data_IF_006092286203
#
_entry.id   IF_006092286203
#
_cell.length_a   1.000
_cell.length_b   1.000
_cell.length_c   1.000
_cell.angle_alpha   90.00
_cell.angle_beta   90.00
_cell.angle_gamma   90.00
#
_symmetry.space_group_name_H-M   'P 1'
#
loop_
_entity.id
_entity.type
_entity.pdbx_description
1 polymer ?
#
# COMPACT_ATOMS: atom_id res chain seq x y z
N UNK A 1 6.41 4.99 -12.62
CA UNK A 1 6.90 4.84 -10.80
C UNK A 1 5.93 5.94 -10.87
N UNK A 2 4.55 5.45 -10.04
CA UNK A 2 3.83 6.36 -9.45
C UNK A 2 3.12 5.16 -8.14
N UNK A 3 3.19 6.18 -6.85
CA UNK A 3 2.51 5.68 -5.95
C UNK A 3 1.39 6.09 -5.41
N UNK A 4 0.34 4.92 -5.12
CA UNK A 4 -1.37 5.61 -4.91
C UNK A 4 -1.54 4.93 -2.98
N UNK A 5 -1.35 6.10 -2.30
CA UNK A 5 -2.25 5.04 -0.70
C UNK A 5 -3.18 5.82 0.21
N UNK A 6 -3.82 4.84 0.80
CA UNK A 6 -4.83 5.52 1.26
C UNK A 6 -4.94 5.45 2.97
N UNK A 7 -3.34 5.75 3.37
CA UNK A 7 -2.84 5.28 4.64
C UNK A 7 -1.03 5.82 4.58
N UNK A 8 -1.27 6.36 5.78
CA UNK A 8 0.35 6.66 5.71
C UNK A 8 0.45 7.04 6.96
N UNK A 9 2.20 6.81 7.73
CA UNK A 9 2.99 7.09 9.19
C UNK A 9 3.70 8.19 8.50
N UNK A 10 4.05 9.18 9.35
CA UNK A 10 5.35 10.49 9.15
C UNK A 10 6.78 10.28 9.34
N UNK A 11 6.77 9.55 10.57
CA UNK A 11 8.20 8.78 10.86
C UNK A 11 8.53 7.15 11.22
N UNK A 12 7.51 6.49 11.02
CA UNK A 12 7.47 5.03 11.75
C UNK A 12 6.92 4.67 12.64
N UNK A 13 7.61 3.65 13.12
CA UNK A 13 6.97 2.94 13.87
C UNK A 13 6.53 3.62 15.46
N UNK A 14 5.16 3.75 15.87
CA UNK A 14 4.53 4.26 16.98
C UNK A 14 3.83 5.63 16.62
N UNK A 15 3.88 6.26 15.12
CA UNK A 15 3.24 7.41 14.82
C UNK A 15 1.73 6.57 14.67
N UNK A 16 0.49 7.17 14.36
CA UNK A 16 -0.68 7.22 14.30
C UNK A 16 -0.90 7.09 13.10
N UNK A 17 -1.74 5.90 12.59
CA UNK A 17 -1.83 5.52 10.74
C UNK A 17 -3.07 6.67 10.84
N UNK A 18 -2.64 7.40 9.80
CA UNK A 18 -3.52 8.50 9.02
C UNK A 18 -3.93 7.45 7.61
N UNK A 19 -5.32 7.90 8.05
CA UNK A 19 -6.26 7.95 7.13
C UNK A 19 -6.89 9.01 5.85
N UNK A 20 -6.86 8.52 4.46
CA UNK A 20 -7.31 9.63 4.12
C UNK A 20 -8.68 8.86 3.36
N UNK A 21 -9.60 9.75 3.11
CA UNK A 21 -10.96 9.82 2.37
C UNK A 21 -10.85 9.32 0.92
N UNK A 22 -9.83 9.93 0.52
CA UNK A 22 -9.47 10.23 -0.93
C UNK A 22 -8.07 9.26 -1.21
N UNK A 23 -7.23 8.75 -2.15
CA UNK A 23 -6.13 8.38 -2.20
C UNK A 23 -5.31 9.39 -2.51
N UNK A 24 -3.61 9.17 -1.94
CA UNK A 24 -3.10 10.26 -2.31
C UNK A 24 -2.25 9.56 -3.65
N UNK A 25 -1.47 10.55 -4.10
CA UNK A 25 -0.88 10.69 -5.62
C UNK A 25 0.42 11.09 -5.19
N UNK A 26 1.55 10.06 -5.53
CA UNK A 26 2.72 10.39 -5.71
C UNK A 26 3.73 10.18 -6.80
N UNK A 27 4.57 11.10 -7.76
CA UNK A 27 5.13 10.57 -8.84
C UNK A 27 6.50 10.36 -8.18
N UNK A 28 6.91 9.24 -8.55
CA UNK A 28 8.17 9.10 -7.47
C UNK A 28 9.41 9.34 -8.58
N UNK A 29 9.13 10.18 -10.13
CA UNK A 29 10.08 10.57 -10.60
C UNK A 29 10.67 11.71 -9.94
N UNK A 30 9.59 12.57 -9.96
CA UNK A 30 9.66 13.93 -9.45
C UNK A 30 10.08 14.17 -8.23
N UNK A 31 9.41 13.20 -7.17
CA UNK A 31 9.39 13.60 -5.41
C UNK A 31 9.96 11.95 -5.37
N UNK A 32 11.07 11.47 -5.23
CA UNK A 32 11.46 10.62 -5.35
C UNK A 32 11.42 10.26 -3.21
N UNK A 33 11.53 11.20 -2.51
CA UNK A 33 11.18 11.39 -1.07
C UNK A 33 10.07 11.29 -0.50
N UNK A 34 8.95 11.57 -1.10
CA UNK A 34 7.74 11.50 -1.46
C UNK A 34 7.33 12.30 -0.22
N UNK A 35 7.52 13.53 -0.16
CA UNK A 35 7.80 14.84 0.32
C UNK A 35 6.22 15.83 0.33
N UNK A 36 5.63 15.66 -1.37
CA UNK A 36 5.07 16.39 -1.81
C UNK A 36 3.66 15.76 -2.38
N UNK A 37 3.24 15.16 -1.51
CA UNK A 37 2.05 13.81 -2.42
C UNK A 37 0.50 14.88 -2.77
N UNK A 38 0.60 14.75 -4.15
CA UNK A 38 -0.62 15.68 -4.81
C UNK A 38 -0.13 16.92 -4.85
N UNK A 39 1.02 17.61 -4.94
CA UNK A 39 1.84 19.03 -4.84
C UNK A 39 1.47 19.71 -6.48
N UNK A 40 0.92 18.88 -7.30
CA UNK A 40 1.27 19.81 -8.64
C UNK A 40 -0.08 19.26 -9.13
N UNK A 41 -0.43 20.14 -9.55
CA UNK A 41 -1.88 19.98 -10.95
C UNK A 41 -1.46 19.09 -11.77
N UNK A 42 -0.47 18.00 -11.99
CA UNK A 42 -0.08 17.06 -12.93
C UNK A 42 -0.65 15.82 -12.39
N UNK A 43 -1.20 16.13 -10.91
CA UNK A 43 -1.67 14.91 -10.39
C UNK A 43 -3.13 14.81 -10.94
N UNK A 44 -3.50 15.68 -11.43
CA UNK A 44 -5.38 15.67 -12.20
C UNK A 44 -5.19 15.18 -13.32
N UNK A 45 -4.19 15.18 -14.25
CA UNK A 45 -3.52 14.75 -15.48
C UNK A 45 -3.49 13.28 -15.47
N UNK A 46 -2.20 13.02 -14.05
CA UNK A 46 -2.70 11.74 -14.58
C UNK A 46 -3.51 11.04 -13.39
N UNK A 47 -4.33 11.17 -13.00
CA UNK A 47 -5.54 10.31 -12.41
C UNK A 47 -5.86 9.25 -12.63
N UNK A 48 -5.53 9.08 -13.95
CA UNK A 48 -5.94 8.07 -14.77
C UNK A 48 -5.36 6.99 -14.16
N UNK A 49 -3.91 6.94 -13.60
CA UNK A 49 -2.97 6.07 -12.96
C UNK A 49 -4.29 4.99 -11.95
N UNK A 50 -4.80 5.91 -11.02
CA UNK A 50 -5.88 5.06 -10.57
C UNK A 50 -6.50 3.79 -10.72
N UNK A 51 -6.64 3.94 -11.94
CA UNK A 51 -7.79 2.56 -12.45
C UNK A 51 -7.10 1.42 -12.57
N UNK A 52 -6.08 1.13 -12.89
CA UNK A 52 -4.77 0.00 -13.08
C UNK A 52 -4.20 -0.38 -11.71
N UNK A 53 -3.76 0.97 -10.88
CA UNK A 53 -3.78 1.00 -9.31
C UNK A 53 -4.41 0.13 -8.31
N UNK A 54 -5.99 0.22 -8.96
CA UNK A 54 -6.93 0.17 -7.92
C UNK A 54 -7.27 -0.94 -8.43
N UNK A 55 -7.30 -1.68 -9.13
CA UNK A 55 -7.46 -2.92 -9.67
C UNK A 55 -6.40 -4.03 -8.98
N UNK A 56 -5.48 -3.90 -9.15
CA UNK A 56 -4.37 -4.54 -8.39
C UNK A 56 -4.37 -4.42 -6.86
N UNK A 57 -5.16 -3.20 -6.50
CA UNK A 57 -5.48 -3.55 -4.91
C UNK A 57 -6.67 -4.21 -4.71
N UNK A 58 -7.95 -4.22 -5.07
CA UNK A 58 -8.68 -4.95 -5.19
C UNK A 58 -8.40 -6.78 -5.19
N UNK A 59 -7.62 -6.71 -6.22
CA UNK A 59 -7.33 -7.94 -6.43
C UNK A 59 -6.83 -8.52 -5.20
N UNK A 60 -5.64 -7.95 -4.94
CA UNK A 60 -4.95 -8.41 -3.55
C UNK A 60 -5.64 -8.21 -2.16
N UNK A 61 -6.62 -7.67 -2.12
CA UNK A 61 -7.48 -7.62 -0.96
C UNK A 61 -8.44 -8.57 -1.26
N UNK A 62 -8.56 -9.53 -2.79
CA UNK A 62 -9.45 -10.49 -2.71
C UNK A 62 -8.55 -11.66 -2.50
N UNK A 63 -7.57 -11.76 -2.68
CA UNK A 63 -6.64 -13.00 -2.44
C UNK A 63 -5.94 -12.95 -1.13
N UNK A 64 -5.95 -11.74 -0.38
CA UNK A 64 -5.62 -12.21 1.25
C UNK A 64 -7.47 -12.01 1.93
N UNK A 65 -8.23 -12.42 1.56
CA UNK A 65 -9.36 -13.10 1.63
C UNK A 65 -9.43 -14.68 1.63
N UNK A 66 -9.64 -15.22 0.43
CA UNK A 66 -8.80 -16.39 -0.01
C UNK A 66 -7.88 -16.93 0.69
N UNK A 67 -6.79 -16.46 0.88
CA UNK A 67 -5.26 -17.07 1.48
C UNK A 67 -5.06 -15.61 2.90
N UNK A 68 -5.86 -16.10 3.97
CA UNK A 68 -5.47 -14.93 4.90
C UNK A 68 -4.47 -15.11 5.59
N UNK A 69 -3.38 -13.49 5.81
CA UNK A 69 -2.39 -13.83 6.61
C UNK A 69 -2.37 -14.92 7.90
N UNK A 70 -0.61 -15.16 7.93
CA UNK A 70 -0.33 -15.74 8.89
C UNK A 70 -0.75 -15.16 10.53
N UNK A 71 -1.69 -15.63 11.57
CA UNK A 71 -2.14 -14.86 12.41
C UNK A 71 -0.64 -14.65 12.90
N UNK A 72 -0.18 -13.61 14.06
CA UNK A 72 0.59 -13.27 15.05
C UNK A 72 0.95 -14.28 16.18
N UNK A 73 1.84 -15.09 16.10
CA UNK A 73 2.20 -16.06 17.14
C UNK A 73 1.55 -17.34 16.59
N UNK A 74 1.17 -17.71 15.50
CA UNK A 74 0.81 -19.06 14.56
C UNK A 74 1.81 -20.16 14.85
N UNK A 75 1.48 -21.11 15.10
CA UNK A 75 3.13 -22.56 15.41
C UNK A 75 3.78 -22.70 13.81
N UNK A 76 4.83 -22.77 13.85
CA UNK A 76 5.27 -23.33 12.23
C UNK A 76 4.68 -24.61 11.64
N UNK A 77 3.72 -24.68 10.45
CA UNK A 77 2.92 -25.74 10.45
C UNK A 77 4.24 -26.74 9.88
N UNK A 78 5.46 -26.12 9.75
CA UNK A 78 6.57 -27.41 9.79
C UNK A 78 6.75 -28.45 10.51
N UNK A 79 6.48 -29.84 10.14
CA UNK A 79 6.77 -31.23 11.31
C UNK A 79 7.96 -32.18 10.46
N UNK A 80 9.24 -32.16 11.06
CA UNK A 80 10.06 -32.21 10.16
C UNK A 80 10.07 -34.35 10.39
N UNK A 81 10.24 -35.01 9.16
CA UNK A 81 10.32 -36.37 9.54
C UNK A 81 11.33 -37.01 10.44
N UNK A 82 11.27 -37.81 11.60
CA UNK A 82 11.59 -37.99 12.60
C UNK A 82 12.42 -39.64 11.65
N UNK A 83 13.74 -38.76 12.14
CA UNK A 83 15.01 -40.50 11.38
C UNK A 83 14.22 -41.44 12.09
#
# INVERSE_FOLDING_TARGET
NWKMMFKDMEHAINDPIQKYGMPLFIDLHTDMKEEYPMDDLRWIENAWVRWPTGQILTDHLASLKEEPPVPAGAPDPYQPRKE
#
